data_IF_842403431899
#
_entry.id   IF_842403431899
#
_cell.length_a   1.000
_cell.length_b   1.000
_cell.length_c   1.000
_cell.angle_alpha   90.00
_cell.angle_beta   90.00
_cell.angle_gamma   90.00
#
_symmetry.space_group_name_H-M   'P 1'
#
loop_
_entity.id
_entity.type
_entity.pdbx_description
1 polymer ?
#
# COMPACT_ATOMS: atom_id res chain seq x y z
N UNK A 1 17.79 16.29 -7.38
CA UNK A 1 17.51 16.22 -8.71
C UNK A 1 15.77 15.51 -8.24
N UNK A 2 15.01 15.92 -9.47
CA UNK A 2 14.15 15.20 -9.35
C UNK A 2 13.95 13.74 -10.05
N UNK A 3 13.69 13.00 -9.42
CA UNK A 3 14.21 11.37 -9.72
C UNK A 3 12.38 11.36 -10.61
N UNK A 4 12.80 11.40 -11.46
CA UNK A 4 11.34 10.60 -12.48
C UNK A 4 10.61 9.16 -12.18
N UNK A 5 9.53 9.17 -11.41
CA UNK A 5 9.01 7.75 -11.18
C UNK A 5 7.77 7.46 -11.99
N UNK A 6 7.36 6.31 -12.63
CA UNK A 6 6.31 5.79 -13.04
C UNK A 6 5.31 5.84 -11.76
N UNK A 7 5.48 5.42 -10.96
CA UNK A 7 4.15 5.26 -10.01
C UNK A 7 4.26 6.34 -8.96
N UNK A 8 2.94 7.12 -8.98
CA UNK A 8 2.75 8.11 -8.41
C UNK A 8 3.19 8.14 -6.80
N UNK A 9 2.98 8.75 -5.70
CA UNK A 9 3.36 8.42 -4.57
C UNK A 9 2.14 7.69 -4.02
N UNK A 10 1.08 7.96 -4.19
CA UNK A 10 -0.01 6.77 -3.78
C UNK A 10 -0.30 5.74 -4.12
N UNK A 11 0.10 4.83 -5.43
CA UNK A 11 0.59 4.18 -5.86
C UNK A 11 2.33 3.39 -4.79
N UNK A 12 2.86 4.14 -4.44
CA UNK A 12 4.08 3.43 -3.46
C UNK A 12 3.74 3.47 -2.01
N UNK A 13 2.89 3.99 -1.84
CA UNK A 13 2.51 4.18 -0.39
C UNK A 13 1.48 2.66 -0.01
N UNK A 14 0.55 2.65 -1.77
CA UNK A 14 0.08 1.00 -1.67
C UNK A 14 1.04 0.06 -1.41
N UNK A 15 1.67 -0.13 -2.44
CA UNK A 15 2.25 -0.73 -2.01
C UNK A 15 3.68 -1.45 -0.93
N UNK A 16 3.95 -0.11 -0.51
CA UNK A 16 4.85 0.17 0.83
C UNK A 16 4.09 -0.23 2.26
N UNK A 17 2.52 -0.43 2.58
CA UNK A 17 1.55 -0.46 3.59
C UNK A 17 0.89 -2.10 2.88
N UNK A 18 1.00 -2.68 1.68
CA UNK A 18 0.60 -4.54 1.46
C UNK A 18 1.34 -4.87 1.68
N UNK A 19 3.31 -4.29 1.31
CA UNK A 19 4.17 -4.81 1.99
C UNK A 19 4.35 -5.02 3.70
N UNK A 20 4.03 -4.23 4.41
CA UNK A 20 4.22 -3.91 5.75
C UNK A 20 2.58 -2.98 6.40
N UNK A 21 1.64 -3.56 6.90
CA UNK A 21 0.81 -3.08 7.65
C UNK A 21 0.22 -1.96 8.49
N UNK A 22 1.67 -2.61 9.30
CA UNK A 22 2.41 -1.83 11.03
C UNK A 22 3.30 -0.79 10.28
N UNK A 23 3.13 -0.11 9.05
CA UNK A 23 4.56 0.62 8.67
C UNK A 23 3.98 2.09 9.08
N UNK A 24 4.71 2.81 10.10
CA UNK A 24 4.84 4.36 10.94
C UNK A 24 4.80 5.37 9.41
N UNK A 25 3.94 6.35 9.80
CA UNK A 25 4.09 7.54 8.44
C UNK A 25 5.12 8.00 8.50
N UNK A 26 6.60 7.80 9.15
CA UNK A 26 7.79 8.09 9.14
C UNK A 26 8.43 6.97 8.29
N UNK A 27 8.35 5.96 8.32
CA UNK A 27 8.88 4.94 7.59
C UNK A 27 8.30 5.04 6.73
N UNK A 28 7.35 5.15 6.29
CA UNK A 28 6.28 5.80 4.52
C UNK A 28 7.05 6.88 3.80
N UNK A 29 7.38 8.08 4.82
CA UNK A 29 7.95 9.33 4.41
C UNK A 29 9.50 9.09 3.54
N UNK A 30 10.14 7.75 4.84
CA UNK A 30 11.65 7.81 4.35
C UNK A 30 11.78 7.10 3.10
N UNK A 31 10.82 6.02 2.85
CA UNK A 31 10.60 4.81 1.72
C UNK A 31 10.48 5.12 0.48
N UNK A 32 9.60 6.68 0.67
CA UNK A 32 9.24 7.08 -0.67
C UNK A 32 10.05 8.56 -0.35
N UNK A 33 10.71 8.60 0.29
CA UNK A 33 11.43 9.66 -0.08
C UNK A 33 11.02 11.33 -0.36
N UNK A 34 10.01 11.35 0.87
CA UNK A 34 8.80 12.59 0.92
C UNK A 34 9.03 12.97 2.12
N UNK A 35 8.62 13.90 2.49
CA UNK A 35 7.65 14.72 3.77
C UNK A 35 7.46 13.65 4.40
N UNK A 36 7.10 13.93 5.77
CA UNK A 36 6.36 13.01 7.28
C UNK A 36 4.23 13.64 6.33
N UNK A 37 4.48 14.83 6.78
CA UNK A 37 3.60 16.04 6.08
C UNK A 37 3.05 15.41 4.70
N UNK A 38 3.55 15.04 3.70
CA UNK A 38 3.02 14.85 2.36
C UNK A 38 2.75 12.94 2.63
N UNK A 39 3.64 12.18 3.28
CA UNK A 39 2.68 11.05 3.55
C UNK A 39 1.44 10.75 4.36
N UNK A 40 1.54 12.24 4.86
CA UNK A 40 -0.03 11.74 5.71
C UNK A 40 -0.81 12.50 5.06
N UNK A 41 -0.81 13.23 3.92
CA UNK A 41 -1.66 13.56 2.99
C UNK A 41 -1.97 12.64 2.32
N UNK A 42 -0.81 11.53 1.56
CA UNK A 42 -1.54 10.80 0.83
C UNK A 42 -2.37 9.53 1.26
N UNK A 43 -1.80 9.47 2.88
CA UNK A 43 -2.49 8.30 3.65
C UNK A 43 -4.06 8.95 4.00
N UNK A 44 -4.34 9.75 3.76
CA UNK A 44 -5.54 10.78 4.09
C UNK A 44 -6.37 10.24 2.48
N UNK A 45 -5.95 10.53 2.05
CA UNK A 45 -6.54 10.59 0.66
C UNK A 45 -7.00 9.31 0.13
N UNK A 46 -5.93 8.17 0.70
CA UNK A 46 -6.27 7.18 0.11
C UNK A 46 -7.00 6.34 0.99
N UNK A 47 -7.04 6.97 2.19
CA UNK A 47 -8.32 6.46 3.36
C UNK A 47 -9.69 7.19 2.84
N UNK A 48 -9.93 8.43 2.42
CA UNK A 48 -11.03 8.94 1.77
C UNK A 48 -11.57 8.52 0.89
N UNK A 49 -10.47 8.25 -0.28
CA UNK A 49 -10.94 6.91 -1.95
C UNK A 49 -11.10 5.62 -1.36
N UNK A 50 -11.20 5.53 -0.17
CA UNK A 50 -11.62 4.21 0.49
C UNK A 50 -10.61 2.74 0.06
N UNK A 51 -9.37 3.09 -0.35
CA UNK A 51 -8.55 2.29 -1.12
C UNK A 51 -8.01 1.82 0.58
N UNK A 52 -7.72 2.43 1.61
CA UNK A 52 -7.16 2.66 2.88
C UNK A 52 -8.25 2.28 4.09
N UNK A 53 -8.04 1.31 4.53
CA UNK A 53 -8.88 1.41 6.11
C UNK A 53 -7.65 1.40 7.21
N UNK A 54 -8.24 2.59 7.81
CA UNK A 54 -7.13 2.07 9.03
C UNK A 54 -7.84 2.09 10.50
N UNK A 55 -7.42 1.25 11.33
CA UNK A 55 -7.72 1.01 12.37
C UNK A 55 -6.60 1.02 13.71
N UNK A 56 -7.07 1.40 14.79
CA UNK A 56 -6.16 1.52 15.71
C UNK A 56 -6.06 -0.26 16.81
N UNK A 57 -4.84 -0.62 16.17
CA UNK A 57 -4.06 -1.32 17.29
C UNK A 57 -2.92 -0.81 17.98
N UNK A 58 -4.18 -0.66 19.38
CA UNK A 58 -3.72 0.21 20.71
C UNK A 58 -3.00 1.36 20.70
N UNK A 59 -1.48 1.49 20.49
CA UNK A 59 -0.63 2.76 20.12
C UNK A 59 -0.28 3.04 18.85
N UNK A 60 -0.57 2.24 17.87
CA UNK A 60 -0.43 2.41 16.31
C UNK A 60 -1.62 2.16 15.52
N UNK A 61 -1.34 2.73 14.41
CA UNK A 61 -2.40 2.54 12.87
C UNK A 61 -1.90 1.63 12.53
N UNK A 62 -2.98 0.27 12.00
CA UNK A 62 -2.22 -0.59 11.22
C UNK A 62 -3.16 -0.53 9.97
N UNK A 63 -2.98 -0.33 8.57
CA UNK A 63 -3.49 0.01 7.59
C UNK A 63 -3.64 -1.08 7.01
N UNK A 64 -4.67 -0.96 6.21
CA UNK A 64 -5.38 -2.66 5.36
C UNK A 64 -5.62 -2.06 3.66
N UNK A 65 -5.45 -3.02 2.78
CA UNK A 65 -5.47 -2.31 1.25
C UNK A 65 -6.81 -3.02 1.30
N UNK A 66 -7.59 -2.09 0.57
CA UNK A 66 -8.91 -2.52 -0.02
C UNK A 66 -8.59 -3.27 -1.49
N UNK A 67 -7.94 -4.17 -1.63
CA UNK A 67 -7.52 -4.91 -2.38
C UNK A 67 -8.91 -5.08 -3.71
N UNK A 68 -9.95 -5.40 -3.35
CA UNK A 68 -11.01 -5.11 -4.36
C UNK A 68 -11.74 -4.76 -5.30
N UNK A 69 -11.35 -3.26 -4.51
CA UNK A 69 -11.58 -1.82 -5.29
C UNK A 69 -10.98 -1.95 -6.73
N UNK A 70 -12.01 -0.84 -7.79
CA UNK A 70 -11.45 -1.32 -8.77
C UNK A 70 -10.32 0.03 -9.01
N UNK A 71 -9.47 0.65 -9.67
CA UNK A 71 -8.58 1.36 -10.17
C UNK A 71 -8.98 2.56 -10.87
N UNK A 72 -9.71 3.66 -10.90
CA UNK A 72 -10.16 4.52 -11.56
C UNK A 72 -9.72 4.69 -13.29
N UNK A 73 -10.22 3.90 -14.06
CA UNK A 73 -9.43 3.51 -15.36
C UNK A 73 -10.52 4.18 -16.62
N UNK A 74 -10.28 4.85 -17.57
CA UNK A 74 -10.77 5.25 -18.63
C UNK A 74 -10.94 4.04 -20.13
N UNK A 75 -10.24 2.91 -19.48
CA UNK A 75 -10.27 1.84 -19.92
C UNK A 75 -10.12 0.40 -20.09
N UNK A 76 -11.20 0.41 -20.57
CA UNK A 76 -11.63 -1.01 -20.46
C UNK A 76 -12.34 -1.83 -19.37
N UNK A 77 -12.09 -2.99 -19.08
CA UNK A 77 -12.28 -3.70 -17.32
C UNK A 77 -11.47 -2.96 -16.53
N UNK A 78 -11.85 -2.37 -15.65
CA UNK A 78 -11.22 -1.76 -14.57
C UNK A 78 -10.38 -2.84 -13.99
N UNK A 79 -9.22 -2.98 -13.79
CA UNK A 79 -8.71 -4.06 -12.65
C UNK A 79 -8.77 -3.52 -11.42
N UNK A 80 -8.84 -4.48 -10.46
CA UNK A 80 -8.90 -4.10 -8.73
C UNK A 80 -7.38 -3.54 -8.97
N UNK A 81 -7.42 -2.93 -7.15
CA UNK A 81 -5.86 -2.45 -6.73
C UNK A 81 -4.96 -3.74 -6.64
N UNK A 82 -5.53 -4.96 -6.24
CA UNK A 82 -5.56 -6.20 -5.56
C UNK A 82 -4.43 -6.77 -7.16
N UNK A 83 -4.92 -6.65 -8.09
CA UNK A 83 -4.43 -7.27 -9.13
C UNK A 83 -3.63 -6.32 -9.69
N UNK A 84 -3.16 -5.16 -9.35
CA UNK A 84 -2.00 -4.40 -9.67
C UNK A 84 -0.95 -4.63 -8.73
N UNK A 85 -1.74 -4.59 -7.63
CA UNK A 85 -0.74 -4.72 -6.57
C UNK A 85 0.74 -6.05 -6.71
N UNK A 86 -0.40 -6.85 -7.19
CA UNK A 86 0.25 -8.13 -7.13
C UNK A 86 1.19 -8.48 -8.91
N UNK A 87 1.07 -7.89 -9.50
CA UNK A 87 1.99 -7.37 -10.52
C UNK A 87 3.14 -7.03 -10.21
N UNK A 88 3.06 -5.57 -9.24
CA UNK A 88 4.30 -4.66 -9.28
C UNK A 88 4.90 -5.45 -7.98
N UNK A 89 4.36 -6.37 -7.06
CA UNK A 89 5.26 -7.49 -6.33
C UNK A 89 5.88 -7.92 -7.43
N UNK A 90 5.20 -8.96 -8.02
CA UNK A 90 6.03 -9.89 -8.77
C UNK A 90 6.87 -9.30 -9.78
N UNK A 91 6.73 -8.18 -10.43
CA UNK A 91 7.75 -7.52 -11.12
C UNK A 91 9.43 -7.03 -9.78
N UNK A 92 9.21 -6.77 -8.60
CA UNK A 92 10.00 -6.36 -7.56
C UNK A 92 10.89 -7.67 -7.04
N UNK A 93 10.21 -9.19 -7.79
CA UNK A 93 10.63 -10.26 -7.42
C UNK A 93 10.10 -11.05 -5.76
N UNK A 94 9.08 -10.15 -5.15
CA UNK A 94 8.97 -10.48 -4.25
C UNK A 94 7.60 -11.56 -4.16
N UNK A 95 7.37 -11.91 -3.14
CA UNK A 95 6.06 -13.09 -3.73
C UNK A 95 5.23 -12.53 -3.57
N UNK A 96 3.44 -13.15 -4.26
CA UNK A 96 2.23 -12.47 -3.94
C UNK A 96 2.01 -11.95 -2.41
N UNK A 97 0.77 -11.15 -2.64
CA UNK A 97 0.37 -10.18 -1.00
C UNK A 97 -0.34 -11.93 -0.61
N UNK A 98 -1.05 -12.44 -1.27
CA UNK A 98 -1.53 -13.53 -0.69
C UNK A 98 -0.81 -14.57 0.03
N UNK A 99 0.62 -14.56 -0.61
CA UNK A 99 1.59 -15.91 0.25
C UNK A 99 2.04 -15.31 1.24
N UNK A 100 2.04 -13.77 1.50
CA UNK A 100 2.80 -13.57 2.78
C UNK A 100 1.67 -13.46 3.55
N UNK A 101 0.12 -13.11 3.33
CA UNK A 101 -0.60 -13.16 4.61
C UNK A 101 -0.63 -14.79 5.13
N UNK A 102 -0.16 -15.49 4.30
CA UNK A 102 -0.56 -16.99 5.00
C UNK A 102 1.32 -17.51 5.50
N UNK A 103 2.28 -16.72 5.29
CA UNK A 103 3.26 -16.54 5.58
C UNK A 103 3.61 -15.89 7.53
N UNK A 104 2.53 -15.20 7.67
CA UNK A 104 2.15 -14.60 8.85
C UNK A 104 1.17 -15.10 9.60
N UNK A 105 0.75 -15.89 9.38
CA UNK A 105 -0.59 -16.44 10.09
C UNK A 105 -0.06 -17.74 10.95
N UNK A 106 1.21 -18.14 10.86
CA UNK A 106 1.59 -19.17 12.23
C UNK A 106 2.06 -18.72 13.52
N UNK A 107 1.15 -18.75 14.72
CA UNK A 107 2.03 -18.41 15.93
C UNK A 107 2.37 -19.93 16.08
N UNK A 108 3.34 -20.81 16.46
CA UNK A 108 3.71 -21.68 16.94
C UNK A 108 3.09 -22.20 18.46
N UNK A 109 2.37 -23.87 17.90
CA UNK A 109 1.87 -24.24 19.28
C UNK A 109 3.26 -24.73 20.21
#
# INVERSE_FOLDING_TARGET
MPSWSFLTNHARVLLAVAAQPDARLRDLAAALHVTERTAFGIVTDLTEAGYLVKERDGRRNRYHVQEHLPLPTDVGREPTIGEVLDLLVAAEGRPPVEERRRRKGDPPA
#
